data_IF_296276844316
#
_entry.id   IF_296276844316
#
_cell.length_a   1.000
_cell.length_b   1.000
_cell.length_c   1.000
_cell.angle_alpha   90.00
_cell.angle_beta   90.00
_cell.angle_gamma   90.00
#
_symmetry.space_group_name_H-M   'P 1'
#
loop_
_entity.id
_entity.type
_entity.pdbx_description
1 polymer ?
#
# COMPACT_ATOMS: atom_id res chain seq x y z
N UNK A 1 -36.82 -80.55 27.50
CA UNK A 1 -35.96 -80.49 26.16
C UNK A 1 -34.68 -79.19 26.78
N UNK A 2 -34.18 -79.55 27.40
CA UNK A 2 -32.25 -79.67 26.78
C UNK A 2 -32.03 -78.38 26.63
N UNK A 3 -30.80 -77.60 27.22
CA UNK A 3 -29.84 -78.21 27.69
C UNK A 3 -28.91 -77.54 28.87
N UNK A 4 -28.32 -77.29 29.05
CA UNK A 4 -26.47 -77.13 29.13
C UNK A 4 -26.44 -75.44 28.85
N UNK A 5 -25.24 -75.00 29.74
CA UNK A 5 -24.46 -75.04 30.79
C UNK A 5 -23.59 -74.34 31.18
N UNK A 6 -23.18 -74.34 32.39
CA UNK A 6 -21.99 -73.99 33.08
C UNK A 6 -21.29 -72.68 32.57
N UNK A 7 -20.72 -71.60 33.42
CA UNK A 7 -19.46 -71.38 33.91
C UNK A 7 -18.56 -70.33 33.57
N UNK A 8 -18.40 -68.89 33.92
CA UNK A 8 -17.20 -69.21 34.51
C UNK A 8 -17.12 -67.61 35.34
N UNK A 9 -16.68 -67.81 36.46
CA UNK A 9 -16.99 -66.72 37.61
C UNK A 9 -15.34 -66.87 37.30
N UNK A 10 -14.39 -65.42 37.16
CA UNK A 10 -13.22 -65.13 37.85
C UNK A 10 -12.85 -63.55 37.93
N UNK A 11 -12.93 -62.92 38.68
CA UNK A 11 -12.23 -62.09 40.14
C UNK A 11 -11.89 -61.16 39.46
N UNK A 12 -11.95 -60.22 40.13
CA UNK A 12 -11.29 -59.53 41.11
C UNK A 12 -12.70 -58.27 41.46
N UNK A 13 -12.34 -58.04 43.17
CA UNK A 13 -12.66 -56.52 43.48
C UNK A 13 -11.48 -56.05 44.25
N UNK A 14 -11.37 -55.06 44.53
CA UNK A 14 -12.53 -54.12 45.50
C UNK A 14 -12.40 -52.71 45.33
N UNK A 15 -13.52 -51.51 45.84
CA UNK A 15 -13.65 -50.40 46.45
C UNK A 15 -12.70 -48.96 46.01
N UNK A 16 -13.70 -48.13 46.07
CA UNK A 16 -13.65 -46.91 46.67
C UNK A 16 -12.37 -45.92 46.94
N UNK A 17 -12.86 -45.24 46.77
CA UNK A 17 -12.39 -43.93 47.38
C UNK A 17 -12.30 -42.54 46.38
N UNK A 18 -13.41 -41.42 47.22
CA UNK A 18 -13.36 -40.24 46.60
C UNK A 18 -12.00 -39.78 46.49
N UNK A 19 -11.86 -38.23 45.63
CA UNK A 19 -11.58 -37.09 45.62
C UNK A 19 -11.76 -36.20 44.45
N UNK A 20 -12.25 -34.79 44.98
CA UNK A 20 -12.21 -33.59 44.52
C UNK A 20 -11.18 -33.62 43.10
N UNK A 21 -12.50 -33.08 42.31
CA UNK A 21 -12.20 -31.04 41.74
C UNK A 21 -11.31 -31.05 40.84
N UNK A 22 -11.92 -31.34 39.44
CA UNK A 22 -11.50 -30.22 38.79
C UNK A 22 -12.81 -29.77 37.56
N UNK A 23 -12.11 -28.32 37.79
CA UNK A 23 -13.38 -27.68 36.79
C UNK A 23 -12.90 -27.53 35.51
N UNK A 24 -13.18 -27.88 34.98
CA UNK A 24 -13.40 -27.79 33.26
C UNK A 24 -13.71 -26.51 32.62
N UNK A 25 -11.77 -25.85 32.14
CA UNK A 25 -12.38 -24.57 31.69
C UNK A 25 -12.52 -24.58 30.78
N UNK A 26 -13.21 -23.27 30.06
CA UNK A 26 -13.57 -22.95 29.25
C UNK A 26 -12.96 -22.27 28.07
N UNK A 27 -12.52 -23.12 27.51
CA UNK A 27 -11.21 -22.23 26.13
C UNK A 27 -12.11 -21.13 25.51
N UNK A 28 -11.40 -19.88 26.12
CA UNK A 28 -12.31 -18.68 25.10
C UNK A 28 -10.99 -18.48 24.10
N UNK A 29 -11.32 -18.95 23.05
CA UNK A 29 -10.49 -18.57 21.72
C UNK A 29 -10.61 -17.33 21.67
N UNK A 30 -9.58 -16.31 22.07
CA UNK A 30 -8.90 -15.20 22.05
C UNK A 30 -8.42 -14.91 20.40
N UNK A 31 -9.04 -14.63 19.89
CA UNK A 31 -8.70 -13.89 18.27
C UNK A 31 -7.73 -12.65 18.55
N UNK A 32 -6.63 -13.02 18.99
CA UNK A 32 -5.60 -12.15 18.53
C UNK A 32 -5.43 -11.28 17.15
N UNK A 33 -6.40 -10.04 16.57
CA UNK A 33 -6.28 -9.64 15.34
C UNK A 33 -4.57 -8.93 15.87
N UNK A 34 -3.77 -9.44 15.87
CA UNK A 34 -2.36 -8.13 15.35
C UNK A 34 -2.76 -7.43 14.33
N UNK A 35 -2.74 -6.21 14.38
CA UNK A 35 -2.32 -5.14 13.46
C UNK A 35 -1.09 -5.61 12.79
N UNK A 36 -1.06 -6.26 11.54
CA UNK A 36 0.10 -6.29 10.79
C UNK A 36 0.37 -5.14 10.42
N UNK A 37 1.66 -4.66 11.00
CA UNK A 37 2.28 -3.00 10.56
C UNK A 37 2.48 -3.11 8.61
N UNK A 38 1.87 -1.77 8.57
CA UNK A 38 2.05 -1.28 7.40
C UNK A 38 3.19 -1.63 6.85
N UNK A 39 3.06 -2.71 5.98
CA UNK A 39 5.11 -3.00 5.62
C UNK A 39 4.71 -1.58 4.09
N UNK A 40 6.00 -1.11 4.49
CA UNK A 40 6.82 -0.39 3.34
C UNK A 40 8.14 -0.75 2.71
N UNK A 41 8.18 -0.84 1.49
CA UNK A 41 9.32 -0.95 1.17
C UNK A 41 9.90 0.10 0.19
N UNK A 42 11.16 0.47 0.75
CA UNK A 42 12.06 2.17 0.79
C UNK A 42 13.45 2.03 -0.37
N UNK A 43 13.58 2.23 -1.36
CA UNK A 43 14.64 2.30 -1.76
C UNK A 43 14.96 3.99 -1.71
N UNK A 44 16.74 3.89 -1.53
CA UNK A 44 17.29 5.31 -1.15
C UNK A 44 18.25 5.59 -1.66
N UNK A 45 18.90 6.37 -2.40
CA UNK A 45 20.69 6.61 -3.32
C UNK A 45 21.09 7.61 -2.15
N UNK A 46 20.31 8.61 -1.36
CA UNK A 46 20.32 9.45 -0.66
C UNK A 46 20.15 9.54 0.25
N UNK A 47 20.56 10.35 1.48
CA UNK A 47 20.24 10.51 3.23
C UNK A 47 20.25 12.05 3.30
N UNK A 48 20.28 12.69 2.42
CA UNK A 48 20.13 14.08 2.31
C UNK A 48 19.56 14.60 0.93
N UNK A 49 19.06 15.92 1.07
CA UNK A 49 18.82 16.26 -0.38
C UNK A 49 20.04 17.34 -0.44
N UNK A 50 20.37 17.40 -1.72
CA UNK A 50 21.52 18.16 -1.80
C UNK A 50 20.83 19.68 -2.85
N UNK A 51 21.35 20.63 -2.89
CA UNK A 51 21.07 21.86 -3.66
C UNK A 51 22.14 22.89 -3.27
N UNK A 52 22.56 23.64 -4.15
CA UNK A 52 22.91 24.67 -4.41
C UNK A 52 22.56 26.22 -3.77
N UNK A 53 21.29 26.27 -3.13
CA UNK A 53 20.09 27.00 -2.40
C UNK A 53 20.66 26.68 -1.19
N UNK A 54 20.07 27.93 -0.43
CA UNK A 54 20.65 27.51 1.10
C UNK A 54 19.33 26.23 1.46
N UNK A 55 17.99 26.32 0.73
CA UNK A 55 17.32 25.12 0.85
C UNK A 55 17.18 24.33 -0.01
N UNK A 56 16.89 23.07 -0.20
CA UNK A 56 16.08 22.44 -1.25
C UNK A 56 14.82 22.42 -1.48
N UNK A 57 14.22 22.83 -2.65
CA UNK A 57 12.87 22.91 -3.15
C UNK A 57 12.33 21.80 -3.49
N UNK A 58 10.88 21.34 -2.97
CA UNK A 58 10.58 20.14 -3.79
C UNK A 58 9.28 20.46 -4.25
N UNK A 59 9.25 20.16 -5.72
CA UNK A 59 7.78 20.29 -6.32
C UNK A 59 7.23 18.69 -6.33
N UNK A 60 5.77 19.10 -5.61
CA UNK A 60 4.65 18.14 -5.83
C UNK A 60 3.97 18.29 -7.13
N UNK A 61 4.44 17.01 -8.36
CA UNK A 61 3.79 16.83 -9.32
C UNK A 61 2.35 16.74 -9.48
N UNK A 62 1.54 16.66 -9.84
CA UNK A 62 0.04 16.21 -10.06
C UNK A 62 0.18 14.87 -9.31
N UNK A 63 -0.80 14.57 -8.69
CA UNK A 63 -0.37 13.04 -8.16
C UNK A 63 -1.65 11.92 -8.85
N UNK A 64 -0.75 11.14 -9.55
CA UNK A 64 -1.60 9.95 -10.59
C UNK A 64 -2.35 9.10 -9.22
N UNK A 65 -3.47 9.70 -8.69
CA UNK A 65 -4.14 8.58 -7.65
C UNK A 65 -5.26 8.99 -9.07
N UNK A 66 -5.90 7.49 -8.77
CA UNK A 66 -7.04 6.81 -8.89
C UNK A 66 -7.79 5.65 -8.31
N UNK A 67 -9.29 6.14 -8.32
CA UNK A 67 -9.87 4.74 -7.80
C UNK A 67 -11.03 4.26 -8.77
N UNK A 68 -11.47 2.95 -8.73
CA UNK A 68 -12.32 2.40 -9.79
C UNK A 68 -13.21 1.27 -8.82
N UNK A 69 -14.28 1.03 -9.26
CA UNK A 69 -15.28 0.42 -8.88
C UNK A 69 -14.91 -1.09 -9.74
N UNK A 70 -14.84 -2.01 -9.23
CA UNK A 70 -14.46 -3.69 -8.74
C UNK A 70 -15.94 -4.25 -9.28
N UNK A 71 -16.00 -4.61 -10.90
CA UNK A 71 -17.38 -5.24 -11.23
C UNK A 71 -17.66 -6.47 -10.60
N UNK A 72 -19.02 -7.33 -10.24
CA UNK A 72 -19.07 -8.68 -10.87
C UNK A 72 -18.34 -9.33 -11.68
N UNK A 73 -18.51 -9.36 -13.04
CA UNK A 73 -17.95 -9.80 -14.15
C UNK A 73 -16.51 -9.07 -13.75
N UNK A 74 -15.97 -8.80 -13.08
CA UNK A 74 -14.15 -8.57 -13.16
C UNK A 74 -13.54 -7.03 -14.00
N UNK A 75 -14.85 -6.41 -14.02
CA UNK A 75 -14.55 -4.72 -15.16
C UNK A 75 -14.07 -4.26 -13.84
N UNK A 76 -12.96 -3.62 -14.10
CA UNK A 76 -12.62 -2.11 -13.24
C UNK A 76 -13.25 -0.59 -14.12
N UNK A 77 -14.12 -0.09 -13.48
CA UNK A 77 -14.57 0.88 -13.77
C UNK A 77 -14.26 2.47 -13.28
N UNK A 78 -13.93 3.35 -13.67
CA UNK A 78 -13.31 4.47 -13.18
C UNK A 78 -14.30 5.26 -12.73
N UNK A 79 -14.28 6.02 -11.40
CA UNK A 79 -15.01 6.33 -10.37
C UNK A 79 -14.23 8.03 -9.46
N UNK A 80 -15.12 8.63 -10.56
CA UNK A 80 -14.52 9.99 -10.33
C UNK A 80 -14.88 10.87 -9.27
N UNK A 81 -15.52 10.65 -8.58
CA UNK A 81 -15.97 11.07 -6.72
C UNK A 81 -15.13 10.72 -6.25
N UNK A 82 -14.92 9.23 -6.20
CA UNK A 82 -13.93 8.79 -4.69
C UNK A 82 -12.08 9.12 -5.64
N UNK A 83 -12.04 9.25 -6.68
CA UNK A 83 -10.75 9.48 -6.77
C UNK A 83 -10.52 11.28 -7.09
N UNK A 84 -11.31 11.82 -6.83
CA UNK A 84 -11.27 13.52 -6.37
C UNK A 84 -11.70 13.61 -5.01
N UNK A 85 -12.13 12.88 -4.06
CA UNK A 85 -11.78 12.91 -2.81
C UNK A 85 -10.41 12.56 -2.38
N UNK A 86 -10.19 11.24 -2.84
CA UNK A 86 -8.50 11.11 -3.06
C UNK A 86 -7.57 11.55 -3.01
N UNK A 87 -7.71 12.16 -4.56
CA UNK A 87 -6.66 13.42 -4.80
C UNK A 87 -6.26 14.65 -3.91
N UNK A 88 -7.47 15.26 -3.34
CA UNK A 88 -7.76 16.22 -2.64
C UNK A 88 -6.98 16.04 -0.98
N UNK A 89 -7.67 15.04 -0.49
CA UNK A 89 -7.01 14.54 0.84
C UNK A 89 -5.20 14.13 0.73
N UNK A 90 -4.95 13.95 -0.58
CA UNK A 90 -3.83 13.37 -0.56
C UNK A 90 -2.52 15.17 -1.06
N UNK A 91 -3.00 16.02 -1.55
CA UNK A 91 -2.60 16.73 -1.17
C UNK A 91 -2.43 17.63 0.11
N UNK A 92 -3.69 17.48 0.21
CA UNK A 92 -3.39 18.16 2.20
C UNK A 92 -2.66 17.86 2.73
N UNK A 93 -2.28 16.21 2.82
CA UNK A 93 -1.57 15.21 3.61
C UNK A 93 -0.21 15.53 3.75
N UNK A 94 -0.17 15.63 2.22
CA UNK A 94 1.55 15.85 1.31
C UNK A 94 1.71 17.12 2.30
N UNK A 95 1.05 18.03 1.91
CA UNK A 95 1.88 19.23 2.57
C UNK A 95 1.69 19.46 4.10
N UNK A 96 0.61 19.29 4.74
CA UNK A 96 1.41 18.84 6.24
C UNK A 96 2.09 18.09 6.36
N UNK A 97 2.48 16.92 5.82
CA UNK A 97 4.04 16.30 5.66
C UNK A 97 4.59 17.02 6.19
N UNK A 98 5.32 18.04 5.02
CA UNK A 98 5.88 18.71 4.30
C UNK A 98 6.17 19.58 5.88
N UNK A 99 5.25 20.56 6.13
CA UNK A 99 5.25 21.43 7.04
C UNK A 99 5.66 21.25 8.44
N UNK A 100 5.15 20.00 8.75
CA UNK A 100 5.98 18.81 10.16
C UNK A 100 7.37 18.92 9.80
N UNK A 101 7.94 19.29 8.76
CA UNK A 101 9.18 18.76 8.50
C UNK A 101 10.23 19.94 8.22
N UNK A 102 9.38 20.87 7.82
CA UNK A 102 9.91 22.66 7.34
C UNK A 102 10.64 21.93 5.88
N UNK A 103 10.27 21.65 5.24
CA UNK A 103 10.05 21.20 3.48
C UNK A 103 9.66 22.33 2.94
N UNK A 104 10.71 22.91 2.19
CA UNK A 104 9.66 23.52 0.90
C UNK A 104 8.87 22.98 -0.37
N UNK A 105 8.30 22.89 -0.27
CA UNK A 105 7.15 22.26 -0.99
C UNK A 105 6.31 23.29 -1.91
N UNK A 106 6.55 23.03 -3.01
CA UNK A 106 6.07 24.00 -4.19
C UNK A 106 4.79 22.56 -4.51
N UNK A 107 3.64 23.36 -4.43
CA UNK A 107 2.19 22.44 -4.90
C UNK A 107 1.75 22.97 -6.46
N UNK A 108 1.67 22.63 -7.41
CA UNK A 108 1.36 23.31 -8.73
C UNK A 108 -0.23 23.25 -8.25
N UNK A 109 -0.91 24.15 -8.53
CA UNK A 109 -2.45 24.82 -8.53
C UNK A 109 -3.16 23.14 -9.21
N UNK A 110 -4.14 23.05 -8.17
CA UNK A 110 -4.71 21.68 -8.51
C UNK A 110 -6.05 22.15 -9.50
N UNK A 111 -6.16 23.08 -9.30
CA UNK A 111 -7.08 23.55 -10.00
C UNK A 111 -7.17 23.81 -11.62
N UNK A 112 -5.95 23.91 -11.54
CA UNK A 112 -5.65 24.37 -13.23
C UNK A 112 -5.02 22.60 -13.98
N UNK A 113 -5.17 22.45 -15.22
CA UNK A 113 -4.60 21.51 -15.91
C UNK A 113 -3.37 21.93 -16.00
N UNK A 114 -2.49 20.58 -15.41
CA UNK A 114 -1.51 19.94 -15.44
C UNK A 114 -0.18 20.58 -17.01
N UNK A 115 0.30 21.01 -17.41
CA UNK A 115 0.64 21.39 -18.67
C UNK A 115 1.44 19.97 -18.92
N UNK A 116 1.94 19.90 -20.45
CA UNK A 116 2.09 19.01 -21.40
C UNK A 116 3.62 18.17 -20.95
N UNK A 117 3.87 19.13 -20.41
CA UNK A 117 5.40 18.54 -19.35
C UNK A 117 4.95 17.70 -18.39
N UNK A 118 4.60 18.18 -17.70
CA UNK A 118 4.28 17.29 -16.60
C UNK A 118 3.36 16.61 -16.23
N UNK A 119 2.20 15.99 -17.32
CA UNK A 119 1.79 15.30 -18.19
C UNK A 119 2.54 14.10 -18.72
N UNK A 120 3.47 14.33 -19.62
CA UNK A 120 4.42 13.28 -20.08
C UNK A 120 5.70 12.70 -18.80
N UNK A 121 5.47 13.73 -17.70
CA UNK A 121 6.49 12.80 -16.88
C UNK A 121 5.86 12.10 -15.67
N UNK A 122 4.49 12.48 -15.22
CA UNK A 122 3.71 11.42 -14.97
C UNK A 122 3.23 10.18 -15.74
N UNK A 123 3.36 10.28 -16.71
CA UNK A 123 3.23 8.90 -17.18
C UNK A 123 4.47 8.45 -17.82
N UNK A 124 5.70 8.75 -17.77
CA UNK A 124 6.65 8.37 -17.56
C UNK A 124 7.27 7.39 -16.22
N UNK A 125 6.72 8.33 -15.44
CA UNK A 125 7.25 8.13 -13.77
C UNK A 125 6.50 6.86 -13.86
N UNK A 126 5.35 6.78 -14.08
CA UNK A 126 4.02 5.66 -14.07
C UNK A 126 4.98 3.84 -14.54
N UNK A 127 5.38 4.55 -15.97
CA UNK A 127 5.98 3.29 -16.59
C UNK A 127 7.05 3.29 -15.80
N UNK A 128 8.30 3.58 -15.56
CA UNK A 128 9.15 3.43 -15.04
C UNK A 128 9.23 2.97 -13.36
N UNK A 129 8.02 3.39 -12.55
CA UNK A 129 7.54 2.75 -11.00
C UNK A 129 7.33 1.70 -10.82
N UNK A 130 6.03 1.57 -12.10
CA UNK A 130 5.99 -0.26 -12.35
C UNK A 130 6.91 -0.70 -12.60
N UNK A 131 7.82 -0.30 -13.44
CA UNK A 131 9.16 -1.72 -13.79
C UNK A 131 9.85 -2.07 -12.52
N UNK A 132 10.03 -0.81 -11.43
CA UNK A 132 10.83 -1.00 -10.31
C UNK A 132 10.05 -1.64 -9.58
N UNK A 133 8.86 -1.53 -9.51
CA UNK A 133 8.10 -2.24 -8.53
C UNK A 133 8.15 -4.04 -8.92
N UNK A 134 8.27 -4.43 -10.26
CA UNK A 134 8.44 -5.98 -11.00
C UNK A 134 9.82 -6.20 -10.53
N UNK A 135 10.53 -5.63 -10.69
CA UNK A 135 11.85 -5.71 -11.29
C UNK A 135 12.99 -5.70 -9.86
N UNK A 136 12.59 -4.53 -8.90
CA UNK A 136 13.41 -4.16 -8.21
C UNK A 136 13.11 -4.51 -6.37
N UNK A 137 11.38 -4.36 -6.32
CA UNK A 137 10.89 -5.04 -5.21
C UNK A 137 9.61 -6.55 -5.30
N UNK A 138 9.80 -6.60 -6.77
CA UNK A 138 9.91 -8.39 -7.30
C UNK A 138 10.94 -9.19 -7.93
N UNK A 139 10.79 -9.49 -8.68
CA UNK A 139 11.71 -10.44 -9.78
C UNK A 139 12.74 -9.79 -9.79
N UNK A 140 13.85 -9.66 -9.33
CA UNK A 140 15.25 -9.03 -9.65
C UNK A 140 15.42 -9.36 -11.16
N UNK A 141 15.77 -8.71 -11.92
CA UNK A 141 16.84 -8.57 -12.94
C UNK A 141 18.35 -8.99 -12.25
N UNK A 142 18.58 -10.27 -13.44
CA UNK A 142 19.96 -10.96 -12.33
C UNK A 142 21.25 -10.20 -13.59
N UNK A 143 20.98 -8.91 -14.42
CA UNK A 143 22.24 -8.65 -14.71
C UNK A 143 22.26 -6.93 -13.99
N UNK A 144 21.11 -6.73 -13.10
CA UNK A 144 21.31 -5.47 -12.47
C UNK A 144 21.75 -5.54 -10.94
N UNK A 145 21.55 -6.86 -10.31
CA UNK A 145 22.12 -6.83 -8.96
C UNK A 145 20.97 -6.29 -7.93
N UNK A 146 21.79 -5.59 -7.32
CA UNK A 146 21.13 -4.59 -6.04
C UNK A 146 20.71 -3.41 -5.86
N UNK A 147 21.63 -2.89 -6.91
CA UNK A 147 21.71 -1.51 -7.91
C UNK A 147 20.67 -1.00 -7.59
N UNK A 148 19.99 0.40 -6.69
CA UNK A 148 18.62 1.16 -7.26
C UNK A 148 19.37 2.37 -8.23
N UNK A 149 19.58 1.99 -9.27
CA UNK A 149 19.77 3.22 -10.80
C UNK A 149 18.53 3.51 -11.55
N UNK A 150 17.73 4.31 -11.44
CA UNK A 150 16.70 4.27 -12.45
C UNK A 150 16.19 5.70 -12.62
N UNK A 151 15.66 6.00 -13.59
CA UNK A 151 16.14 7.81 -13.94
C UNK A 151 14.92 8.01 -14.53
N UNK A 152 14.36 8.87 -14.62
CA UNK A 152 13.34 9.42 -15.65
C UNK A 152 14.15 10.52 -17.09
N UNK A 153 15.12 10.48 -17.03
CA UNK A 153 16.04 10.72 -17.91
C UNK A 153 16.67 12.42 -17.80
N UNK A 154 17.65 12.94 -18.28
CA UNK A 154 17.46 14.60 -17.81
C UNK A 154 16.55 15.57 -18.54
N UNK A 155 15.57 15.02 -19.37
CA UNK A 155 14.71 15.53 -20.12
C UNK A 155 14.15 16.83 -19.06
N UNK A 156 13.53 15.90 -17.93
CA UNK A 156 12.95 15.68 -16.48
C UNK A 156 13.29 17.91 -15.57
N UNK A 157 14.28 18.21 -16.27
CA UNK A 157 15.24 19.34 -16.03
C UNK A 157 14.32 20.43 -16.60
N UNK A 158 13.54 20.28 -17.17
CA UNK A 158 12.60 21.65 -17.81
C UNK A 158 11.67 21.55 -16.87
N UNK A 159 11.07 20.84 -16.27
CA UNK A 159 9.99 21.06 -14.93
C UNK A 159 11.26 21.91 -14.22
N UNK A 160 12.00 21.43 -13.43
CA UNK A 160 12.68 21.58 -12.60
C UNK A 160 13.29 23.71 -12.80
N UNK A 161 13.58 23.57 -14.41
CA UNK A 161 13.60 25.26 -14.65
C UNK A 161 12.02 25.89 -14.10
N UNK A 162 10.75 25.76 -15.20
CA UNK A 162 10.10 25.75 -14.68
C UNK A 162 9.08 26.66 -13.68
N UNK A 163 9.55 25.71 -12.61
CA UNK A 163 8.95 25.87 -11.03
C UNK A 163 10.00 26.34 -10.54
N UNK A 164 11.30 26.08 -10.52
CA UNK A 164 12.19 26.86 -9.70
C UNK A 164 12.48 25.64 -8.34
N UNK A 165 12.41 24.33 -9.30
CA UNK A 165 12.55 23.52 -7.99
C UNK A 165 13.69 22.32 -8.34
N UNK A 166 14.27 21.92 -6.82
CA UNK A 166 15.42 21.03 -6.94
C UNK A 166 14.93 19.60 -7.15
N UNK A 167 13.97 19.10 -6.53
CA UNK A 167 13.71 17.51 -6.73
C UNK A 167 12.07 18.15 -7.21
N UNK A 168 11.71 16.89 -7.71
CA UNK A 168 9.87 15.95 -7.70
C UNK A 168 9.36 15.08 -7.42
N UNK A 169 8.74 15.21 -6.17
CA UNK A 169 7.87 14.28 -5.74
C UNK A 169 6.32 13.66 -6.96
N UNK A 170 7.02 12.43 -6.94
CA UNK A 170 5.86 11.74 -8.02
C UNK A 170 5.27 10.48 -7.42
N UNK A 171 3.92 10.90 -7.46
CA UNK A 171 3.27 10.14 -6.78
C UNK A 171 2.33 9.13 -7.90
N UNK A 172 2.35 7.42 -7.89
CA UNK A 172 0.88 6.89 -8.20
C UNK A 172 -0.29 6.00 -7.40
N UNK A 173 -1.12 5.88 -7.33
CA UNK A 173 -1.69 5.21 -6.20
C UNK A 173 -3.38 4.47 -7.37
N UNK A 174 -3.54 3.05 -6.89
CA UNK A 174 -5.05 2.96 -7.55
C UNK A 174 -5.63 2.14 -6.10
N UNK A 175 -7.09 2.64 -5.70
CA UNK A 175 -8.12 1.87 -5.36
C UNK A 175 -8.96 1.19 -5.97
N UNK A 176 -9.19 -0.03 -5.68
CA UNK A 176 -10.41 -0.80 -5.77
C UNK A 176 -11.11 -0.93 -5.07
N UNK A 177 -12.54 -1.07 -5.07
CA UNK A 177 -13.34 -1.37 -4.20
C UNK A 177 -14.43 -1.84 -4.86
N UNK A 178 -15.02 -3.59 -4.47
CA UNK A 178 -16.08 -4.36 -4.92
C UNK A 178 -17.12 -3.59 -4.90
N UNK A 179 -18.19 -3.93 -6.19
CA UNK A 179 -19.68 -3.49 -6.45
C UNK A 179 -20.18 -4.74 -5.62
N UNK A 180 -21.43 -4.21 -4.92
CA UNK A 180 -22.25 -4.93 -4.17
C UNK A 180 -22.36 -6.26 -4.96
N UNK A 181 -22.67 -6.31 -6.32
CA UNK A 181 -22.61 -7.86 -7.01
C UNK A 181 -21.51 -8.15 -7.01
N UNK A 182 -20.09 -7.72 -7.09
CA UNK A 182 -18.92 -8.82 -6.75
C UNK A 182 -19.12 -9.06 -5.49
N UNK A 183 -19.06 -8.53 -4.35
CA UNK A 183 -19.22 -9.01 -2.80
C UNK A 183 -20.34 -10.14 -2.90
N UNK A 184 -21.88 -10.16 -2.94
CA UNK A 184 -22.31 -11.24 -3.07
C UNK A 184 -21.59 -12.58 -4.15
N UNK A 185 -21.12 -12.36 -5.07
CA UNK A 185 -20.82 -13.15 -5.86
C UNK A 185 -19.40 -13.96 -4.98
N UNK A 186 -18.51 -12.92 -4.43
CA UNK A 186 -17.22 -13.14 -3.85
C UNK A 186 -18.39 -14.35 -2.18
N UNK A 187 -18.64 -13.83 -2.13
CA UNK A 187 -19.71 -14.75 -0.72
C UNK A 187 -20.59 -16.03 -1.16
N UNK A 188 -21.02 -15.91 -2.52
CA UNK A 188 -21.72 -17.10 -2.66
C UNK A 188 -20.54 -18.22 -3.71
N UNK A 189 -19.32 -17.80 -3.95
CA UNK A 189 -18.20 -18.36 -4.70
C UNK A 189 -17.63 -18.98 -3.57
N UNK A 190 -17.81 -18.09 -1.97
CA UNK A 190 -17.25 -18.84 -1.01
C UNK A 190 -17.44 -20.46 -0.92
N UNK A 191 -18.74 -20.02 -0.47
CA UNK A 191 -20.07 -20.93 0.51
C UNK A 191 -20.28 -22.12 -0.55
N UNK A 192 -19.96 -22.18 -1.93
CA UNK A 192 -20.52 -23.36 -3.01
C UNK A 192 -19.18 -23.62 -3.38
N UNK A 193 -18.40 -22.78 -3.76
CA UNK A 193 -17.05 -23.81 -4.03
C UNK A 193 -15.50 -23.73 -3.64
N UNK A 194 -15.53 -22.89 -2.04
CA UNK A 194 -14.80 -22.45 -1.38
C UNK A 194 -13.50 -21.78 -2.10
N UNK A 195 -14.14 -21.24 -2.78
CA UNK A 195 -12.97 -19.85 -3.16
C UNK A 195 -13.07 -18.82 -3.02
N UNK A 196 -12.59 -18.14 -2.85
CA UNK A 196 -12.31 -16.41 -2.33
C UNK A 196 -12.12 -15.84 -3.20
N UNK A 197 -12.94 -14.89 -3.77
CA UNK A 197 -12.87 -14.42 -4.62
C UNK A 197 -12.51 -12.42 -4.25
N UNK A 198 -11.24 -12.00 -5.11
CA UNK A 198 -10.87 -10.66 -4.10
C UNK A 198 -12.08 -9.65 -4.31
N UNK A 199 -12.06 -8.88 -3.67
CA UNK A 199 -12.94 -7.73 -2.98
C UNK A 199 -12.31 -6.43 -3.46
N UNK A 200 -11.28 -6.07 -4.22
CA UNK A 200 -10.65 -5.10 -4.29
C UNK A 200 -9.38 -4.98 -3.28
N UNK A 201 -8.51 -3.96 -3.58
CA UNK A 201 -7.22 -3.68 -3.12
C UNK A 201 -6.87 -2.13 -3.10
N UNK A 202 -5.58 -1.84 -2.37
CA UNK A 202 -5.42 -0.24 -2.75
C UNK A 202 -4.00 -0.68 -2.70
N UNK A 203 -3.18 0.33 -3.08
CA UNK A 203 -1.64 0.37 -2.87
C UNK A 203 -1.14 1.49 -4.12
N UNK A 204 0.44 1.34 -3.48
CA UNK A 204 1.05 2.13 -4.71
C UNK A 204 1.91 3.02 -4.36
N UNK A 205 3.15 3.65 -4.91
CA UNK A 205 4.36 4.29 -4.50
C UNK A 205 4.61 5.74 -4.76
N UNK A 206 5.76 6.27 -4.12
CA UNK A 206 6.35 7.34 -4.48
C UNK A 206 7.82 7.44 -4.89
N UNK A 207 7.67 8.33 -5.19
CA UNK A 207 9.29 8.36 -5.54
C UNK A 207 9.80 10.01 -5.61
N UNK A 208 11.26 10.27 -5.32
CA UNK A 208 11.91 11.81 -5.57
C UNK A 208 12.78 11.53 -6.15
N UNK A 209 12.90 12.32 -7.19
CA UNK A 209 13.08 13.03 -8.90
C UNK A 209 14.33 13.74 -8.39
N UNK A 210 15.64 13.79 -8.29
CA UNK A 210 16.95 14.79 -8.65
C UNK A 210 16.61 15.29 -10.26
N UNK A 211 15.86 16.93 -10.22
CA UNK A 211 15.54 17.06 -11.62
C UNK A 211 17.13 17.60 -12.05
N UNK A 212 17.89 17.63 -11.42
CA UNK A 212 19.24 18.54 -12.17
C UNK A 212 19.74 16.36 -13.38
N UNK A 213 19.42 15.44 -12.70
CA UNK A 213 20.18 14.29 -13.30
C UNK A 213 18.88 13.36 -13.80
N UNK A 214 17.42 13.20 -13.26
CA UNK A 214 16.70 12.91 -13.79
C UNK A 214 16.68 11.16 -12.93
N UNK A 215 17.72 11.48 -11.79
CA UNK A 215 17.55 10.04 -11.35
C UNK A 215 16.59 9.96 -10.10
N UNK A 216 16.09 8.81 -9.68
CA UNK A 216 15.07 8.43 -8.96
C UNK A 216 15.94 7.90 -7.59
N UNK A 217 16.66 9.19 -7.04
CA UNK A 217 17.23 9.42 -5.58
C UNK A 217 16.81 8.51 -4.71
N UNK A 218 14.79 8.98 -4.50
CA UNK A 218 14.39 7.63 -3.31
C UNK A 218 13.14 7.36 -3.86
N UNK A 219 12.63 5.83 -3.55
CA UNK A 219 11.44 5.40 -3.82
C UNK A 219 10.89 4.87 -2.89
N UNK A 220 9.61 4.88 -2.29
CA UNK A 220 9.34 3.89 -1.64
C UNK A 220 7.09 3.45 -1.99
N UNK A 221 7.12 2.26 -1.87
CA UNK A 221 6.34 1.35 -2.30
C UNK A 221 5.62 1.16 -0.84
N UNK A 222 3.94 1.61 -1.07
CA UNK A 222 2.73 1.38 0.04
C UNK A 222 1.81 -0.31 -0.38
N UNK A 223 2.60 -0.84 -0.21
CA UNK A 223 1.46 -1.89 -0.06
C UNK A 223 0.16 -2.07 0.97
N UNK A 224 -0.44 -3.14 0.04
CA UNK A 224 -2.20 -3.07 0.17
C UNK A 224 -2.69 -2.75 1.14
N UNK A 225 -3.89 -2.14 1.52
CA UNK A 225 -4.40 -1.81 2.31
C UNK A 225 -4.27 -1.21 3.74
N UNK A 226 -3.24 -0.31 3.27
CA UNK A 226 -2.72 0.49 4.38
C UNK A 226 -3.63 2.26 3.97
N UNK A 227 -4.61 2.47 4.70
CA UNK A 227 -5.68 3.61 4.67
C UNK A 227 -6.06 4.02 3.82
N UNK A 228 -7.46 4.71 3.48
CA UNK A 228 -8.08 4.56 2.53
C UNK A 228 -8.02 6.33 2.42
N UNK A 229 -7.47 6.94 1.03
CA UNK A 229 -7.21 8.17 0.83
C UNK A 229 -8.82 8.75 0.68
N UNK A 230 -9.71 8.53 0.70
CA UNK A 230 -10.96 9.14 0.11
C UNK A 230 -11.68 9.80 1.85
N UNK A 231 -10.71 9.57 3.10
CA UNK A 231 -11.13 9.85 4.29
C UNK A 231 -10.09 11.00 4.91
N UNK A 232 -10.51 11.62 5.49
CA UNK A 232 -9.02 12.37 6.32
C UNK A 232 -8.23 11.53 7.28
N UNK A 233 -8.58 10.49 7.89
CA UNK A 233 -7.66 9.58 8.69
C UNK A 233 -6.79 8.58 7.97
N UNK A 234 -7.66 7.85 6.84
CA UNK A 234 -7.25 7.13 6.24
C UNK A 234 -5.93 7.84 5.49
N UNK A 235 -6.15 8.91 4.73
CA UNK A 235 -5.31 9.93 4.31
C UNK A 235 -4.09 10.19 4.97
N UNK A 236 -3.91 10.20 6.07
CA UNK A 236 -2.95 10.96 7.11
C UNK A 236 -2.00 10.06 7.50
N UNK A 237 -2.41 8.68 7.82
CA UNK A 237 -1.86 7.01 7.51
C UNK A 237 -1.02 6.84 6.25
N UNK A 238 -2.21 6.50 5.36
CA UNK A 238 -1.74 6.29 3.94
C UNK A 238 -0.21 7.08 3.58
N UNK A 239 -0.18 8.65 3.94
CA UNK A 239 0.69 9.38 3.00
C UNK A 239 1.50 9.49 4.62
N UNK A 240 1.65 9.25 5.64
CA UNK A 240 2.50 9.06 6.49
C UNK A 240 3.55 7.83 6.36
N UNK A 241 3.13 6.65 5.87
CA UNK A 241 3.85 5.50 5.18
C UNK A 241 4.15 5.82 4.17
N UNK A 242 3.61 6.46 2.94
CA UNK A 242 4.36 6.70 1.50
C UNK A 242 5.38 7.57 1.80
N UNK A 243 5.20 8.72 2.42
CA UNK A 243 6.48 9.29 2.49
C UNK A 243 7.48 9.03 3.81
N UNK A 244 7.12 8.02 4.80
CA UNK A 244 8.12 7.75 5.11
C UNK A 244 9.22 7.24 4.71
N UNK A 245 10.45 7.71 5.62
CA UNK A 245 12.45 8.06 5.08
C UNK A 245 12.20 9.05 4.14
N UNK A 246 11.33 9.60 3.30
CA UNK A 246 11.73 10.63 2.54
C UNK A 246 12.89 11.57 3.24
N UNK A 247 13.90 11.80 1.89
CA UNK A 247 15.06 12.59 2.17
C UNK A 247 14.90 13.98 2.64
N UNK A 248 15.43 14.39 3.52
CA UNK A 248 15.18 16.20 4.36
C UNK A 248 16.41 16.81 3.61
N UNK A 249 16.61 18.15 3.95
CA UNK A 249 17.24 19.13 3.43
C UNK A 249 18.44 19.39 4.81
#
# INVERSE_FOLDING_TARGET
MTGFSSLRTFNNRPALRFSRLVIGVATAAILVSGCVPAQTRTASQINRLKTEREDPRILLMPPDVKYYVLTAGGLTEPNLQWTSAARLYFVKEVDAYAAERGADLIIIDPDLPPGDIETEYERLHNAVGNTILVNYFGNRLPSKGDRFDWSLGPGVSAIGQKHGADYALFSYYRGYDASGGRIALSILAEAALGIGLSTGGTGGFASLVDLRTGDIVWFNKLDAGVGDLRNPDGAKKAIRELLKDLPQG
#
